data_IF_175110984703
#
_entry.id   IF_175110984703
#
_cell.length_a   1.000
_cell.length_b   1.000
_cell.length_c   1.000
_cell.angle_alpha   90.00
_cell.angle_beta   90.00
_cell.angle_gamma   90.00
#
_symmetry.space_group_name_H-M   'P 1'
#
loop_
_entity.id
_entity.type
_entity.pdbx_description
1 polymer ?
#
# COMPACT_ATOMS: atom_id res chain seq x y z
N UNK A 1 -38.36 3.65 -1.21
CA UNK A 1 -37.30 3.38 -0.40
C UNK A 1 -36.14 3.73 -1.46
N UNK A 2 -35.11 4.67 -0.88
CA UNK A 2 -34.25 5.25 -1.85
C UNK A 2 -32.67 4.49 -1.46
N UNK A 3 -32.61 3.15 -1.86
CA UNK A 3 -31.23 2.10 -1.71
C UNK A 3 -29.99 2.86 -1.69
N UNK A 4 -29.42 3.01 -1.12
CA UNK A 4 -27.84 3.31 -1.12
C UNK A 4 -26.95 2.45 -1.41
N UNK A 5 -26.15 2.52 -2.72
CA UNK A 5 -25.31 1.22 -2.80
C UNK A 5 -23.72 1.81 -2.54
N UNK A 6 -23.59 0.57 -1.79
CA UNK A 6 -21.97 0.76 -1.50
C UNK A 6 -20.61 -0.02 -1.77
N UNK A 7 -20.14 0.96 -2.70
CA UNK A 7 -18.30 0.86 -3.16
C UNK A 7 -17.51 1.48 -2.35
N UNK A 8 -16.98 0.56 -2.26
CA UNK A 8 -14.93 1.16 -1.75
C UNK A 8 -15.17 1.66 -0.25
N UNK A 9 -16.13 1.11 0.37
CA UNK A 9 -16.02 1.68 1.78
C UNK A 9 -17.27 2.95 1.69
N UNK A 10 -17.55 3.49 0.99
CA UNK A 10 -18.57 4.51 0.65
C UNK A 10 -20.29 4.33 -0.04
N UNK A 11 -20.90 4.51 0.55
CA UNK A 11 -22.58 4.77 0.24
C UNK A 11 -22.54 5.84 -0.94
N UNK A 12 -23.45 5.35 -1.62
CA UNK A 12 -23.64 5.95 -3.18
C UNK A 12 -25.27 6.19 -3.28
N UNK A 13 -25.51 7.86 -3.30
CA UNK A 13 -26.83 7.96 -3.37
C UNK A 13 -27.63 7.98 -4.59
N UNK A 14 -28.96 7.72 -4.90
CA UNK A 14 -29.63 7.64 -6.23
C UNK A 14 -29.05 8.53 -7.31
N UNK A 15 -28.70 10.36 -6.58
CA UNK A 15 -28.53 11.43 -7.32
C UNK A 15 -26.75 11.07 -7.26
N UNK A 16 -25.95 10.94 -6.88
CA UNK A 16 -24.80 10.68 -6.94
C UNK A 16 -24.48 9.63 -8.20
N UNK A 17 -25.11 8.71 -7.93
CA UNK A 17 -25.02 7.82 -9.53
C UNK A 17 -25.30 7.85 -10.78
N UNK A 18 -26.35 8.94 -10.59
CA UNK A 18 -26.76 10.01 -11.42
C UNK A 18 -25.26 10.88 -12.19
N UNK A 19 -24.92 11.16 -11.34
CA UNK A 19 -23.52 12.39 -11.50
C UNK A 19 -22.33 11.19 -12.34
N UNK A 20 -22.43 10.06 -11.36
CA UNK A 20 -21.22 9.19 -11.87
C UNK A 20 -21.26 8.65 -13.03
N UNK A 21 -22.82 8.02 -13.54
CA UNK A 21 -23.03 8.02 -14.97
C UNK A 21 -23.18 8.87 -16.13
N UNK A 22 -23.48 10.30 -15.60
CA UNK A 22 -23.23 11.25 -16.67
C UNK A 22 -21.56 11.68 -16.62
N UNK A 23 -20.86 11.37 -15.66
CA UNK A 23 -19.19 11.70 -16.07
C UNK A 23 -19.00 10.45 -16.91
N UNK A 24 -19.27 9.54 -16.59
CA UNK A 24 -18.63 7.88 -17.22
C UNK A 24 -19.10 8.33 -18.69
N UNK A 25 -20.56 8.71 -19.12
CA UNK A 25 -20.65 8.77 -20.35
C UNK A 25 -19.89 10.28 -20.90
N UNK A 26 -19.29 10.83 -20.42
CA UNK A 26 -18.91 12.05 -21.02
C UNK A 26 -17.32 12.40 -21.20
N UNK A 27 -16.85 11.33 -20.21
CA UNK A 27 -15.21 11.51 -20.47
C UNK A 27 -14.78 9.97 -21.00
N UNK A 28 -13.60 10.98 -21.60
CA UNK A 28 -12.93 10.03 -22.94
C UNK A 28 -11.96 8.77 -21.94
N UNK A 29 -11.90 8.73 -20.67
CA UNK A 29 -11.00 7.66 -19.94
C UNK A 29 -11.53 7.53 -18.75
N UNK A 30 -10.80 6.27 -17.93
CA UNK A 30 -11.44 5.83 -17.02
C UNK A 30 -10.73 6.30 -16.13
N UNK A 31 -9.48 7.17 -16.08
CA UNK A 31 -8.72 8.20 -15.27
C UNK A 31 -9.53 9.17 -15.10
N UNK A 32 -9.86 9.63 -15.94
CA UNK A 32 -10.12 11.51 -16.22
C UNK A 32 -11.72 11.19 -15.24
N UNK A 33 -12.55 10.03 -15.30
CA UNK A 33 -14.13 9.95 -14.78
C UNK A 33 -13.94 9.89 -13.49
N UNK A 34 -12.62 8.77 -13.16
CA UNK A 34 -12.45 8.52 -11.70
C UNK A 34 -11.58 9.72 -10.88
N UNK A 35 -10.90 10.61 -11.42
CA UNK A 35 -10.75 12.00 -11.15
C UNK A 35 -11.73 13.54 -10.98
N UNK A 36 -12.43 13.13 -12.10
CA UNK A 36 -13.93 14.17 -11.87
C UNK A 36 -15.07 13.51 -10.76
N UNK A 37 -15.24 12.58 -10.20
CA UNK A 37 -15.73 11.33 -9.40
C UNK A 37 -15.72 12.20 -8.07
N UNK A 38 -13.61 12.08 -8.01
CA UNK A 38 -13.21 12.60 -6.80
C UNK A 38 -13.43 13.80 -6.20
N UNK A 39 -13.66 14.66 -7.45
CA UNK A 39 -13.82 16.16 -7.51
C UNK A 39 -15.20 16.32 -6.74
N UNK A 40 -16.68 16.10 -7.76
CA UNK A 40 -17.58 16.51 -7.63
C UNK A 40 -18.20 16.13 -6.56
N UNK A 41 -17.42 14.71 -6.46
CA UNK A 41 -18.47 14.01 -5.10
C UNK A 41 -17.74 14.67 -3.70
N UNK A 42 -16.46 15.33 -3.29
CA UNK A 42 -15.65 15.86 -2.51
C UNK A 42 -14.68 14.26 -2.04
N UNK A 43 -15.05 13.30 -2.66
CA UNK A 43 -14.42 11.76 -2.72
C UNK A 43 -12.58 11.72 -2.35
N UNK A 44 -12.09 12.36 -0.64
CA UNK A 44 -10.27 12.79 -0.88
C UNK A 44 -10.18 11.75 -0.06
N UNK A 45 -8.99 12.00 0.86
CA UNK A 45 -8.52 11.26 1.47
C UNK A 45 -7.89 12.33 2.79
N UNK A 46 -7.53 11.60 3.92
CA UNK A 46 -7.44 12.73 5.10
C UNK A 46 -6.24 13.72 4.64
N UNK A 47 -5.40 13.42 3.84
CA UNK A 47 -4.43 14.92 3.70
C UNK A 47 -4.91 15.34 2.37
N UNK A 48 -6.32 15.64 1.76
CA UNK A 48 -6.79 16.42 1.10
C UNK A 48 -6.58 15.63 -0.49
N UNK A 49 -6.02 14.89 -0.60
CA UNK A 49 -5.52 14.04 -2.34
C UNK A 49 -6.95 13.27 -2.69
N UNK A 50 -7.45 13.21 -3.64
CA UNK A 50 -8.07 12.30 -4.34
C UNK A 50 -8.22 10.86 -3.86
N UNK A 51 -9.25 10.05 -3.79
CA UNK A 51 -8.82 8.98 -3.28
C UNK A 51 -9.44 8.11 -4.82
N UNK A 52 -8.15 8.33 -6.03
CA UNK A 52 -8.31 8.27 -7.24
C UNK A 52 -8.47 6.29 -7.50
N UNK A 53 -7.19 6.21 -6.80
CA UNK A 53 -7.69 4.42 -6.69
C UNK A 53 -8.82 3.73 -6.41
N UNK A 54 -9.61 4.20 -5.24
CA UNK A 54 -10.84 3.65 -4.50
C UNK A 54 -12.25 4.29 -5.75
N UNK A 55 -11.83 5.08 -6.38
CA UNK A 55 -12.90 5.59 -7.16
C UNK A 55 -12.58 4.88 -8.57
N UNK A 56 -11.76 4.63 -9.04
CA UNK A 56 -10.98 3.37 -10.10
C UNK A 56 -11.78 2.44 -9.96
N UNK A 57 -11.63 1.76 -8.79
CA UNK A 57 -11.83 0.24 -8.05
C UNK A 57 -13.53 0.09 -7.95
N UNK A 58 -14.02 0.73 -7.64
CA UNK A 58 -15.82 1.56 -7.65
C UNK A 58 -16.41 1.65 -9.10
N UNK A 59 -15.39 2.16 -9.63
CA UNK A 59 -16.42 2.46 -11.41
C UNK A 59 -16.13 0.98 -11.70
N UNK A 60 -15.00 0.35 -12.20
CA UNK A 60 -14.72 -1.06 -12.47
C UNK A 60 -16.00 -2.01 -12.08
N UNK A 61 -16.14 -1.92 -10.71
CA UNK A 61 -17.54 -3.10 -10.17
C UNK A 61 -18.70 -2.70 -10.58
N UNK A 62 -18.93 -0.90 -10.36
CA UNK A 62 -20.25 -0.57 -10.77
C UNK A 62 -20.29 -0.80 -12.67
N UNK A 63 -19.25 -1.25 -13.49
CA UNK A 63 -19.47 -1.42 -14.44
C UNK A 63 -19.85 -3.26 -14.60
N UNK A 64 -19.14 -3.49 -14.02
CA UNK A 64 -19.48 -5.41 -13.64
C UNK A 64 -21.04 -5.60 -13.25
N UNK A 65 -21.55 -4.29 -12.44
CA UNK A 65 -22.55 -4.66 -11.76
C UNK A 65 -23.95 -3.84 -12.80
N UNK A 66 -23.16 -3.39 -14.07
CA UNK A 66 -23.88 -3.15 -14.99
C UNK A 66 -24.80 -2.06 -14.68
N UNK A 67 -24.02 -0.83 -14.00
CA UNK A 67 -24.90 0.39 -13.40
C UNK A 67 -24.30 1.61 -14.34
N UNK A 68 -22.70 1.48 -14.95
CA UNK A 68 -22.56 2.34 -15.81
C UNK A 68 -21.48 1.98 -16.96
N UNK A 69 -21.16 2.31 -18.08
CA UNK A 69 -20.41 2.03 -19.05
C UNK A 69 -19.16 2.80 -19.35
N UNK A 70 -18.14 2.41 -19.30
CA UNK A 70 -16.73 2.68 -19.26
C UNK A 70 -16.23 2.79 -20.74
N UNK A 71 -14.90 3.58 -21.31
CA UNK A 71 -14.39 3.28 -21.93
C UNK A 71 -13.68 2.22 -21.77
N UNK A 72 -12.80 1.33 -22.83
CA UNK A 72 -12.09 0.44 -23.21
C UNK A 72 -11.01 1.20 -22.45
N UNK A 73 -10.20 0.35 -22.26
CA UNK A 73 -8.71 0.12 -21.51
C UNK A 73 -7.49 0.44 -22.52
N UNK A 74 -7.00 1.44 -22.19
CA UNK A 74 -5.97 1.75 -23.52
C UNK A 74 -4.68 1.08 -23.31
N UNK A 75 -4.39 0.20 -21.86
CA UNK A 75 -3.25 -0.57 -21.84
C UNK A 75 -3.78 -1.30 -21.44
N UNK A 76 -3.25 -3.06 -22.29
CA UNK A 76 -2.91 -3.94 -21.85
C UNK A 76 -2.23 -4.38 -20.23
N UNK A 77 -2.94 -4.98 -19.84
CA UNK A 77 -3.08 -5.56 -17.78
C UNK A 77 -1.44 -6.28 -17.83
N UNK A 78 -0.25 -6.07 -18.88
CA UNK A 78 0.83 -6.75 -18.90
C UNK A 78 1.83 -6.49 -17.28
N UNK A 79 1.92 -5.83 -16.64
CA UNK A 79 2.54 -5.26 -15.46
C UNK A 79 2.46 -5.79 -14.04
N UNK A 80 0.92 -6.23 -13.93
CA UNK A 80 0.78 -6.69 -12.91
C UNK A 80 0.98 -8.21 -12.34
N UNK A 81 1.24 -9.24 -13.34
CA UNK A 81 1.55 -10.15 -13.04
C UNK A 81 3.59 -10.69 -13.07
N UNK A 82 3.67 -11.32 -11.97
CA UNK A 82 4.58 -11.75 -12.00
C UNK A 82 6.16 -10.79 -11.45
N UNK A 83 5.84 -10.25 -10.48
CA UNK A 83 6.96 -10.38 -9.63
C UNK A 83 7.86 -11.52 -9.09
N UNK A 84 9.35 -11.21 -9.29
CA UNK A 84 9.94 -12.49 -8.49
C UNK A 84 9.88 -12.71 -6.88
N UNK A 85 9.52 -13.12 -5.98
CA UNK A 85 9.43 -13.29 -4.86
C UNK A 85 11.25 -13.21 -4.33
N UNK A 86 11.89 -13.77 -5.09
CA UNK A 86 13.46 -13.86 -4.37
C UNK A 86 13.99 -13.46 -6.16
N UNK A 87 14.86 -12.31 -6.03
CA UNK A 87 16.00 -12.15 -6.77
C UNK A 87 17.17 -12.27 -6.28
N UNK A 88 18.49 -12.33 -7.08
CA UNK A 88 19.78 -12.16 -6.74
C UNK A 88 20.28 -11.32 -6.06
N UNK A 89 20.75 -11.20 -4.75
CA UNK A 89 21.11 -10.23 -4.41
C UNK A 89 22.41 -9.39 -5.03
N UNK A 90 21.72 -7.91 -5.08
CA UNK A 90 22.32 -7.10 -5.92
C UNK A 90 24.26 -7.34 -4.74
N UNK A 91 25.12 -6.83 -5.52
CA UNK A 91 26.16 -6.75 -4.24
C UNK A 91 26.57 -5.89 -3.62
N UNK A 92 25.93 -6.08 -2.68
CA UNK A 92 26.32 -4.93 -1.54
C UNK A 92 27.63 -5.43 -0.75
N UNK A 93 28.38 -4.12 -0.35
CA UNK A 93 29.34 -4.57 0.26
C UNK A 93 29.39 -5.32 1.70
N UNK A 94 30.39 -6.51 1.89
CA UNK A 94 29.91 -7.47 2.76
C UNK A 94 30.09 -6.46 4.27
N UNK A 95 29.24 -6.24 4.58
CA UNK A 95 29.18 -5.67 5.95
C UNK A 95 28.90 -7.05 6.89
N UNK A 96 30.43 -7.89 7.13
CA UNK A 96 30.54 -8.34 8.18
C UNK A 96 30.34 -7.95 9.34
N UNK A 97 29.40 -7.29 9.83
CA UNK A 97 29.40 -6.89 11.57
C UNK A 97 29.45 -8.27 12.16
N UNK A 98 30.61 -8.29 12.96
CA UNK A 98 31.05 -9.26 14.30
C UNK A 98 31.48 -8.48 15.37
N UNK A 99 30.65 -7.98 16.18
CA UNK A 99 31.07 -7.45 17.42
C UNK A 99 29.88 -6.93 18.29
N UNK A 100 30.04 -6.28 19.79
CA UNK A 100 29.32 -5.91 21.00
C UNK A 100 28.21 -5.28 20.29
N UNK A 101 27.01 -4.95 20.76
CA UNK A 101 26.18 -4.15 20.21
C UNK A 101 26.68 -2.56 19.94
N UNK A 102 27.82 -2.22 21.13
CA UNK A 102 27.99 -1.06 21.28
C UNK A 102 28.73 0.05 20.12
N UNK A 103 29.48 -1.02 19.05
CA UNK A 103 30.08 -1.16 18.30
C UNK A 103 29.61 -0.78 16.99
N UNK A 104 28.03 -0.95 17.31
CA UNK A 104 26.94 -0.70 15.97
C UNK A 104 26.97 0.82 15.48
N UNK A 105 27.93 1.43 16.52
CA UNK A 105 27.42 3.01 16.21
C UNK A 105 26.15 3.69 15.96
N UNK A 106 25.40 5.29 15.03
CA UNK A 106 24.81 5.31 15.56
C UNK A 106 23.74 4.96 14.34
N UNK A 107 22.63 4.10 14.81
CA UNK A 107 21.56 3.89 13.63
C UNK A 107 20.62 4.77 12.80
N UNK A 108 20.52 4.92 12.03
CA UNK A 108 19.45 6.20 11.28
C UNK A 108 18.90 5.24 10.63
N UNK A 109 17.73 5.48 10.67
CA UNK A 109 15.95 4.98 9.64
C UNK A 109 16.15 6.07 8.49
N UNK A 110 16.40 5.87 7.30
CA UNK A 110 16.42 6.42 6.22
C UNK A 110 14.70 5.87 5.24
N UNK A 111 14.33 6.82 5.27
CA UNK A 111 13.29 6.93 5.24
C UNK A 111 12.92 6.31 3.19
N UNK A 112 12.82 5.61 2.69
CA UNK A 112 12.82 4.70 1.32
C UNK A 112 11.90 5.95 0.27
N UNK A 113 12.30 6.49 -0.43
CA UNK A 113 11.70 7.75 -1.47
C UNK A 113 12.09 7.48 -2.92
N UNK A 114 13.29 7.77 -3.20
CA UNK A 114 13.79 7.31 -4.07
C UNK A 114 13.50 6.09 -5.15
N UNK A 115 13.75 5.92 -6.84
CA UNK A 115 13.61 5.24 -7.56
C UNK A 115 14.86 3.72 -7.20
N UNK A 116 15.63 4.57 -6.99
CA UNK A 116 17.24 3.68 -6.40
C UNK A 116 17.01 2.92 -4.55
N UNK A 117 16.88 3.95 -4.24
CA UNK A 117 16.27 3.26 -2.80
C UNK A 117 14.82 2.17 -2.64
N UNK A 118 14.32 2.26 -3.68
CA UNK A 118 13.25 1.62 -3.39
C UNK A 118 13.44 -0.21 -4.17
N UNK A 119 14.45 -0.03 -5.34
CA UNK A 119 15.18 -1.68 -6.35
C UNK A 119 15.55 -1.45 -4.70
N UNK A 120 17.03 -1.07 -4.29
CA UNK A 120 17.61 -1.49 -2.97
C UNK A 120 16.93 -2.61 -1.80
N UNK A 121 15.95 -1.43 -1.68
CA UNK A 121 14.87 -2.16 -0.35
C UNK A 121 13.75 -3.44 -1.17
N UNK A 122 13.67 -3.29 -1.76
CA UNK A 122 12.94 -4.56 -2.36
C UNK A 122 13.90 -6.14 -2.55
N UNK A 123 14.80 -5.79 -3.41
CA UNK A 123 16.18 -6.74 -3.39
C UNK A 123 16.56 -6.95 -2.52
N UNK A 124 16.84 -6.38 -1.28
CA UNK A 124 16.99 -7.16 0.05
C UNK A 124 15.65 -8.02 0.73
N UNK A 125 14.90 -7.30 0.54
CA UNK A 125 13.49 -8.22 1.25
C UNK A 125 13.06 -9.20 0.23
N UNK A 126 13.47 -9.40 -0.91
CA UNK A 126 13.76 -10.48 -1.67
C UNK A 126 14.44 -11.70 -1.63
N UNK A 127 15.40 -11.28 -1.41
CA UNK A 127 16.85 -11.86 -1.16
C UNK A 127 16.89 -12.47 0.14
N UNK A 128 16.31 -11.75 1.18
CA UNK A 128 17.03 -12.62 2.75
C UNK A 128 15.72 -12.46 3.53
N UNK A 129 14.69 -11.82 3.33
CA UNK A 129 13.09 -11.73 4.02
C UNK A 129 12.98 -13.52 3.91
N UNK A 130 12.37 -14.11 4.63
CA UNK A 130 12.02 -15.18 4.45
C UNK A 130 10.59 -15.48 3.78
N UNK A 131 9.78 -14.80 4.00
CA UNK A 131 8.82 -14.10 3.01
C UNK A 131 8.40 -13.85 1.51
N UNK A 132 9.89 -13.07 1.31
CA UNK A 132 10.29 -12.55 0.00
C UNK A 132 9.96 -11.27 0.22
N UNK A 133 9.99 -10.26 -1.38
CA UNK A 133 9.22 -9.70 -1.72
C UNK A 133 7.80 -9.75 -2.51
N UNK A 134 6.83 -9.30 -2.35
CA UNK A 134 5.42 -9.33 -2.36
C UNK A 134 5.08 -7.82 -2.13
N UNK A 135 4.72 -7.16 -3.11
CA UNK A 135 4.05 -5.44 -3.40
C UNK A 135 3.09 -5.43 -1.77
N UNK A 136 3.01 -4.35 -1.25
CA UNK A 136 1.80 -4.35 -0.32
C UNK A 136 0.74 -3.83 -0.52
N UNK A 137 -0.58 -3.48 -0.08
CA UNK A 137 -1.43 -3.37 -0.79
C UNK A 137 -1.92 -1.88 0.53
N UNK A 138 -2.40 -0.86 -0.11
CA UNK A 138 -2.61 0.62 0.64
C UNK A 138 -1.37 1.44 0.94
N UNK A 139 -2.00 1.89 1.65
CA UNK A 139 -0.82 2.98 2.06
C UNK A 139 0.61 2.39 2.75
N UNK A 140 1.81 2.82 2.58
CA UNK A 140 2.89 2.22 3.04
C UNK A 140 4.06 2.75 3.38
N UNK A 141 4.79 2.43 3.91
CA UNK A 141 6.35 3.37 3.99
C UNK A 141 7.28 2.32 4.63
N UNK A 142 8.19 2.65 4.29
CA UNK A 142 9.86 1.70 3.71
C UNK A 142 10.66 2.46 4.43
N UNK A 143 11.87 1.87 5.10
CA UNK A 143 13.41 2.41 5.56
C UNK A 143 13.97 0.91 5.30
N UNK A 144 15.14 1.84 5.07
CA UNK A 144 16.61 1.32 5.81
C UNK A 144 17.03 1.75 6.60
N UNK A 145 17.52 0.41 7.22
CA UNK A 145 17.75 0.78 8.66
C UNK A 145 19.77 0.82 8.20
N UNK A 146 20.83 2.11 8.52
CA UNK A 146 22.00 2.46 8.02
C UNK A 146 22.67 2.91 9.22
N UNK A 147 23.84 2.45 9.03
CA UNK A 147 24.63 2.72 9.98
C UNK A 147 25.94 3.29 9.32
N UNK A 148 26.83 4.08 10.02
CA UNK A 148 28.52 4.84 9.74
C UNK A 148 28.62 3.40 8.57
N UNK A 149 28.94 2.16 9.12
CA UNK A 149 29.48 0.96 8.05
C UNK A 149 28.61 0.71 6.77
N UNK A 150 27.23 0.47 7.04
CA UNK A 150 26.48 0.39 6.10
C UNK A 150 24.96 -0.06 6.43
N UNK A 151 23.88 -0.39 5.49
CA UNK A 151 22.65 -1.15 5.59
C UNK A 151 22.95 -1.86 6.25
N UNK A 152 22.15 -2.86 7.53
CA UNK A 152 22.35 -3.39 8.48
C UNK A 152 20.37 -4.62 8.38
N UNK A 153 19.63 -3.07 7.63
CA UNK A 153 18.55 -4.07 8.39
C UNK A 153 17.27 -3.03 6.78
N UNK A 154 16.06 -4.08 7.09
CA UNK A 154 15.19 -2.93 6.45
C UNK A 154 13.86 -2.89 7.28
N UNK A 155 13.00 -1.74 7.35
CA UNK A 155 11.47 -2.10 7.37
C UNK A 155 10.32 -1.75 6.80
N UNK A 156 9.44 -2.53 6.70
CA UNK A 156 8.30 -1.73 5.89
C UNK A 156 6.74 -2.31 6.82
N UNK A 157 6.37 -0.69 6.52
CA UNK A 157 5.01 -0.78 6.80
C UNK A 157 3.74 -0.36 6.11
N UNK A 158 2.78 -0.95 6.35
CA UNK A 158 1.84 -1.31 5.38
C UNK A 158 0.44 -0.99 6.20
N UNK A 159 -0.63 -1.13 5.47
CA UNK A 159 -2.04 -0.43 6.01
C UNK A 159 -2.13 -1.47 6.85
N UNK A 160 -3.11 -1.63 7.93
CA UNK A 160 -3.48 -2.85 9.04
C UNK A 160 -4.18 -3.79 8.32
N UNK A 161 -4.23 -5.35 8.35
CA UNK A 161 -4.99 -6.55 8.28
C UNK A 161 -6.11 -6.03 8.39
N UNK A 162 -7.57 -6.18 7.76
CA UNK A 162 -8.57 -5.67 7.81
C UNK A 162 -9.23 -6.43 9.12
N UNK A 163 -9.10 -7.74 9.64
CA UNK A 163 -9.06 -8.55 10.67
C UNK A 163 -8.27 -8.88 11.41
N UNK A 164 -7.82 -8.74 12.62
CA UNK A 164 -6.66 -9.60 13.44
C UNK A 164 -7.18 -9.52 14.80
N UNK A 165 -8.03 -10.69 14.82
CA UNK A 165 -8.41 -11.36 16.43
C UNK A 165 -7.18 -11.05 17.62
N UNK A 166 -5.94 -10.96 17.86
CA UNK A 166 -5.08 -11.01 18.26
C UNK A 166 -4.95 -9.33 18.92
N UNK A 167 -4.66 -8.97 17.65
CA UNK A 167 -4.67 -7.18 18.04
C UNK A 167 -5.88 -6.49 18.29
N UNK A 168 -6.94 -7.14 17.75
CA UNK A 168 -8.29 -6.46 17.71
C UNK A 168 -8.81 -6.55 19.92
N UNK A 169 -8.26 -7.96 20.09
CA UNK A 169 -8.43 -8.45 21.56
C UNK A 169 -7.78 -7.62 22.58
N UNK A 170 -6.46 -7.54 21.89
CA UNK A 170 -5.04 -6.66 22.87
C UNK A 170 -5.54 -4.98 22.96
N UNK A 171 -6.21 -4.53 21.68
CA UNK A 171 -6.58 -3.30 22.39
C UNK A 171 -7.50 -2.95 22.51
N UNK A 172 -8.79 -3.92 22.65
CA UNK A 172 -9.58 -3.81 23.62
C UNK A 172 -11.15 -3.42 22.50
N UNK A 173 -10.78 -3.40 20.86
CA UNK A 173 -11.52 -3.29 20.16
C UNK A 173 -12.86 -4.44 19.58
N UNK A 174 -14.08 -3.91 19.78
CA UNK A 174 -15.25 -4.42 19.25
C UNK A 174 -14.43 -4.23 17.39
N UNK A 175 -16.30 -4.99 16.79
CA UNK A 175 -16.37 -4.93 15.30
C UNK A 175 -15.78 -3.43 15.23
N UNK A 176 -17.78 -2.81 15.62
CA UNK A 176 -17.38 -1.37 15.30
C UNK A 176 -16.31 -0.10 15.50
N UNK A 177 -15.57 -0.63 16.86
CA UNK A 177 -14.19 0.52 16.91
C UNK A 177 -13.51 -0.16 15.95
N UNK A 178 -13.28 -1.22 15.48
CA UNK A 178 -11.98 -1.51 14.12
C UNK A 178 -12.71 -0.61 13.24
N UNK A 179 -13.64 -0.78 12.78
CA UNK A 179 -14.03 -0.29 11.47
C UNK A 179 -14.11 1.25 11.47
N UNK A 180 -14.22 2.15 12.71
CA UNK A 180 -13.79 3.41 12.77
C UNK A 180 -12.35 3.59 13.01
N UNK A 181 -11.87 2.90 13.27
CA UNK A 181 -10.41 2.95 14.10
C UNK A 181 -9.15 2.23 13.41
N UNK A 182 -9.51 1.61 12.28
CA UNK A 182 -8.09 0.88 12.06
C UNK A 182 -7.96 1.50 11.37
N UNK A 183 -8.25 2.66 10.16
CA UNK A 183 -6.91 3.37 9.69
C UNK A 183 -6.12 4.19 10.86
N UNK A 184 -5.52 3.85 11.91
CA UNK A 184 -4.98 4.63 12.90
C UNK A 184 -3.51 3.97 13.34
N UNK A 185 -4.16 2.51 12.67
CA UNK A 185 -2.98 1.37 12.80
C UNK A 185 -2.15 1.01 11.72
N UNK A 186 -1.09 0.72 11.79
CA UNK A 186 0.00 0.17 10.68
C UNK A 186 0.05 -1.03 10.85
N UNK A 187 0.42 -1.89 10.28
CA UNK A 187 0.80 -3.29 10.45
C UNK A 187 2.63 -3.32 9.78
N UNK A 188 3.83 -4.63 10.90
CA UNK A 188 4.92 -4.34 10.30
C UNK A 188 4.99 -5.36 9.29
N UNK A 189 5.14 -4.91 7.76
CA UNK A 189 4.88 -6.05 7.27
C UNK A 189 6.23 -6.75 6.58
N UNK A 190 6.97 -6.28 6.97
CA UNK A 190 8.75 -6.93 6.56
C UNK A 190 9.25 -6.38 7.67
N UNK A 191 9.84 -6.64 8.86
CA UNK A 191 11.33 -6.57 9.42
C UNK A 191 12.26 -7.63 8.92
N UNK A 192 12.87 -7.09 8.45
CA UNK A 192 14.51 -7.65 7.97
C UNK A 192 15.75 -7.18 9.20
N UNK A 193 16.58 -8.12 9.73
CA UNK A 193 18.22 -8.34 9.87
C UNK A 193 18.92 -8.61 9.16
N UNK A 194 19.73 -7.75 7.89
CA UNK A 194 20.54 -8.90 7.43
C UNK A 194 20.83 -9.69 7.65
N UNK A 195 21.30 -11.22 7.38
CA UNK A 195 21.77 -12.48 7.98
C UNK A 195 23.47 -12.25 8.22
N UNK A 196 24.17 -11.30 7.63
CA UNK A 196 25.64 -11.12 7.64
C UNK A 196 25.88 -10.05 8.81
N UNK A 197 24.26 -9.78 9.47
CA UNK A 197 24.47 -8.88 10.96
C UNK A 197 24.67 -9.60 12.53
N UNK A 198 25.71 -9.80 12.73
CA UNK A 198 25.77 -10.55 14.20
C UNK A 198 26.24 -9.64 15.20
N UNK A 199 25.92 -9.34 16.19
CA UNK A 199 25.82 -8.68 17.77
C UNK A 199 26.14 -9.51 18.68
N UNK A 200 27.09 -9.02 19.68
CA UNK A 200 27.08 -9.79 20.66
C UNK A 200 26.35 -9.03 22.09
#
# INVERSE_FOLDING_TARGET
MTGTLRYCGRDFSASEMEVVRALAASLPTRRAIADAICDELGWRRVDGRRKDMSARVALLRMADDGLVTLPAPRNANNRNGRIPRHEEAPAELPLAMSGPLRDLGQLELVVVATAAEKRRWRSLVATHHYLGYVPFAGAQMRYLVETGAGTIGTLGFASSAWKCAPRDAHIGWDASTRQARLHLVVGNARFLILPHVKVA
#
